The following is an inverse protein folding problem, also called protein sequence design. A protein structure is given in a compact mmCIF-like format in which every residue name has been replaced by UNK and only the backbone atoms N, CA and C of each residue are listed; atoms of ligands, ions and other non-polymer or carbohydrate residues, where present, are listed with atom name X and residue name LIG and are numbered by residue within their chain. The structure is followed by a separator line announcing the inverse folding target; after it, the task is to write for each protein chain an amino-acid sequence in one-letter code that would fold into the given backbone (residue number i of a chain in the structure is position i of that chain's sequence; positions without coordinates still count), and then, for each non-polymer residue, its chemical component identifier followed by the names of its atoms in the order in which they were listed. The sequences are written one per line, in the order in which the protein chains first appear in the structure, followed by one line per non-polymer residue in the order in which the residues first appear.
data_IF_630958040181
#
_entry.id   IF_630958040181
#
_cell.length_a   1.000
_cell.length_b   1.000
_cell.length_c   1.000
_cell.angle_alpha   90.00
_cell.angle_beta   90.00
_cell.angle_gamma   90.00
#
_symmetry.space_group_name_H-M   'P 1'
#
loop_
_entity.id
_entity.type
_entity.pdbx_description
1 polymer ?
#
# COMPACT_ATOMS: atom_id res chain seq x y z
N UNK A 1 40.47 -29.39 -17.88
CA UNK A 1 40.74 -29.77 -16.26
C UNK A 1 40.86 -28.26 -15.82
N UNK A 2 39.76 -28.14 -14.68
CA UNK A 2 38.39 -28.51 -14.08
C UNK A 2 38.63 -27.46 -12.77
N UNK A 3 37.02 -28.03 -13.07
CA UNK A 3 36.40 -27.33 -11.53
C UNK A 3 36.43 -25.47 -11.21
N UNK A 4 35.61 -24.94 -11.36
CA UNK A 4 34.64 -23.78 -10.53
C UNK A 4 33.26 -23.75 -10.77
N UNK A 5 32.66 -24.78 -10.10
CA UNK A 5 31.18 -24.44 -9.84
C UNK A 5 30.92 -23.41 -9.45
N UNK A 6 29.96 -22.56 -9.93
CA UNK A 6 29.74 -21.11 -8.87
C UNK A 6 27.95 -21.57 -9.40
N UNK A 7 27.12 -21.60 -8.28
CA UNK A 7 25.84 -21.69 -8.07
C UNK A 7 24.92 -20.39 -8.51
N UNK A 8 24.15 -20.15 -9.79
CA UNK A 8 23.77 -19.31 -9.31
C UNK A 8 21.80 -19.47 -8.57
N UNK A 9 22.23 -18.54 -7.51
CA UNK A 9 21.10 -18.44 -6.82
C UNK A 9 20.76 -16.76 -7.31
N UNK A 10 19.58 -16.79 -8.20
CA UNK A 10 18.94 -15.74 -8.28
C UNK A 10 18.43 -15.08 -6.99
N UNK A 11 18.75 -14.08 -6.65
CA UNK A 11 18.53 -12.67 -5.59
C UNK A 11 19.02 -11.39 -5.82
N UNK A 12 18.45 -10.26 -6.21
CA UNK A 12 19.37 -8.90 -5.74
C UNK A 12 18.94 -8.14 -7.38
N UNK A 13 18.43 -6.81 -7.26
CA UNK A 13 18.99 -5.79 -6.90
C UNK A 13 17.57 -5.08 -5.82
N UNK A 14 17.85 -4.74 -4.47
CA UNK A 14 16.80 -3.62 -3.90
C UNK A 14 18.41 -2.36 -4.09
N UNK A 15 17.51 -1.45 -4.68
CA UNK A 15 18.18 -0.40 -4.66
C UNK A 15 17.43 0.71 -4.12
N UNK A 16 17.50 1.20 -2.97
CA UNK A 16 17.03 1.81 -1.47
C UNK A 16 17.95 2.63 -1.93
N UNK A 17 17.90 3.54 -2.74
CA UNK A 17 18.21 5.10 -2.56
C UNK A 17 18.01 6.01 -1.54
N UNK A 18 18.98 6.37 -0.53
CA UNK A 18 18.34 6.92 0.86
C UNK A 18 18.99 8.20 1.22
N UNK A 19 19.11 8.94 0.12
CA UNK A 19 19.75 10.30 0.06
C UNK A 19 18.95 11.01 -0.71
N UNK A 20 18.55 12.71 -0.83
CA UNK A 20 17.64 13.29 -1.48
C UNK A 20 16.48 13.73 -0.66
N UNK A 21 15.92 13.67 -0.15
CA UNK A 21 15.09 14.58 0.57
C UNK A 21 14.85 16.13 0.14
N UNK A 22 15.22 16.52 -1.32
CA UNK A 22 15.47 17.75 -1.53
C UNK A 22 15.00 18.11 -2.91
N UNK A 23 13.65 17.85 -3.35
CA UNK A 23 13.94 17.96 -4.82
C UNK A 23 12.82 19.37 -4.92
N UNK A 24 13.58 20.39 -4.89
CA UNK A 24 13.32 21.71 -5.92
C UNK A 24 12.88 21.46 -7.05
N UNK A 25 11.69 21.64 -7.64
CA UNK A 25 11.29 21.22 -8.71
C UNK A 25 10.66 22.47 -9.56
N UNK A 26 12.17 22.92 -10.50
CA UNK A 26 11.52 24.28 -11.78
C UNK A 26 10.51 23.33 -12.45
N UNK A 27 9.70 23.64 -12.54
CA UNK A 27 8.37 23.44 -13.13
C UNK A 27 8.40 22.88 -14.74
N UNK A 28 9.27 21.92 -15.67
CA UNK A 28 8.92 22.18 -16.88
C UNK A 28 7.41 21.53 -17.10
N UNK A 29 6.58 22.63 -17.30
CA UNK A 29 4.99 22.35 -18.01
C UNK A 29 4.43 21.21 -16.73
N UNK A 30 2.79 21.67 -16.23
CA UNK A 30 1.71 21.10 -16.12
C UNK A 30 1.35 19.63 -15.19
N UNK A 31 1.18 20.63 -13.80
CA UNK A 31 0.07 19.67 -13.13
C UNK A 31 0.42 18.23 -13.02
N UNK A 32 0.73 17.99 -11.88
CA UNK A 32 0.76 16.55 -11.03
C UNK A 32 -0.48 15.96 -11.29
N UNK A 33 -0.79 14.13 -12.06
CA UNK A 33 -1.40 13.68 -12.33
C UNK A 33 -2.59 13.62 -11.11
N UNK A 34 -3.42 14.11 -10.84
CA UNK A 34 -4.85 14.05 -10.23
C UNK A 34 -5.41 12.96 -10.29
N UNK A 35 -5.36 11.97 -9.21
CA UNK A 35 -6.16 11.26 -9.18
C UNK A 35 -7.81 10.78 -9.34
N UNK A 36 -8.33 10.76 -10.14
CA UNK A 36 -9.80 10.44 -10.84
C UNK A 36 -10.74 9.76 -10.05
N UNK A 37 -11.85 10.27 -9.69
CA UNK A 37 -13.12 9.12 -9.27
C UNK A 37 -12.92 8.00 -10.76
N UNK A 38 -12.73 6.43 -9.81
CA UNK A 38 -12.26 5.24 -10.70
C UNK A 38 -11.39 4.67 -10.44
N UNK A 39 -10.14 5.78 -10.36
CA UNK A 39 -8.60 5.37 -10.51
C UNK A 39 -8.69 4.68 -9.29
N UNK A 40 -7.72 3.21 -9.66
CA UNK A 40 -6.83 2.69 -8.54
C UNK A 40 -5.26 3.25 -8.03
N UNK A 41 -5.73 3.28 -6.61
CA UNK A 41 -3.87 4.08 -6.34
C UNK A 41 -3.84 3.05 -5.13
N UNK A 42 -2.31 3.30 -5.44
CA UNK A 42 -1.62 2.61 -3.84
C UNK A 42 -1.70 3.69 -3.05
N UNK A 43 -1.66 3.17 -1.67
CA UNK A 43 -1.60 4.02 -0.58
C UNK A 43 -0.75 3.49 0.28
N UNK A 44 -0.01 4.43 1.48
CA UNK A 44 0.48 3.80 2.65
C UNK A 44 0.14 4.13 3.60
N UNK A 45 -0.72 3.19 4.61
CA UNK A 45 -1.14 3.83 5.60
C UNK A 45 -0.36 4.85 6.36
N UNK A 46 -0.88 5.96 7.34
CA UNK A 46 0.51 6.89 7.96
C UNK A 46 -0.49 7.03 9.36
N UNK A 47 -1.58 6.58 9.21
CA UNK A 47 -2.86 6.70 10.52
C UNK A 47 -4.05 6.18 10.52
N UNK A 48 -4.44 5.41 11.55
CA UNK A 48 -5.84 4.87 11.71
C UNK A 48 -6.54 5.89 13.28
N UNK A 49 -7.46 6.22 12.54
CA UNK A 49 -8.40 6.37 13.52
C UNK A 49 -9.86 5.25 13.85
N UNK A 50 -10.76 6.17 14.75
CA UNK A 50 -12.05 5.93 15.05
C UNK A 50 -13.03 4.98 13.69
N UNK A 51 -13.01 6.18 13.18
CA UNK A 51 -14.14 6.52 11.78
C UNK A 51 -12.96 6.42 10.46
N UNK A 52 -11.88 6.82 10.38
CA UNK A 52 -11.00 6.81 9.36
C UNK A 52 -9.65 5.98 9.16
N UNK A 53 -9.42 5.92 8.51
CA UNK A 53 -7.93 5.61 7.79
C UNK A 53 -7.19 6.69 6.84
N UNK A 54 -6.05 7.22 7.46
CA UNK A 54 -5.82 8.02 6.51
C UNK A 54 -4.01 7.68 6.26
N UNK A 55 -4.19 8.09 5.15
CA UNK A 55 -3.11 7.19 3.86
C UNK A 55 -2.26 8.48 3.07
N UNK A 56 -1.73 8.15 2.49
CA UNK A 56 -0.20 8.35 1.95
C UNK A 56 -0.06 7.91 0.59
N UNK A 57 -0.98 8.47 -0.81
CA UNK A 57 -0.57 7.85 -2.13
C UNK A 57 0.79 8.14 -2.47
N UNK A 58 1.02 7.10 -3.20
CA UNK A 58 2.45 6.45 -3.80
C UNK A 58 2.57 6.84 -5.08
N UNK A 59 0.95 5.83 -5.77
CA UNK A 59 1.05 5.74 -7.42
C UNK A 59 -0.23 5.50 -7.96
N UNK A 60 -0.77 5.71 -8.46
CA UNK A 60 -1.51 4.96 -9.15
C UNK A 60 -1.84 4.11 -10.24
N UNK A 61 -2.47 2.87 -10.56
CA UNK A 61 -2.28 2.19 -11.32
C UNK A 61 -2.43 1.87 -12.70
N UNK A 62 -1.30 1.46 -13.80
CA UNK A 62 -1.58 1.56 -14.92
C UNK A 62 -0.69 3.49 -15.42
N UNK A 63 -0.54 4.03 -14.48
CA UNK A 63 0.38 4.89 -15.16
C UNK A 63 1.99 5.12 -14.55
N UNK A 64 2.66 4.65 -15.45
CA UNK A 64 3.54 4.19 -15.50
C UNK A 64 4.45 5.66 -15.41
N UNK A 65 5.33 5.98 -14.94
CA UNK A 65 6.35 7.23 -14.64
C UNK A 65 6.30 8.98 -14.59
N UNK A 66 5.09 9.06 -13.75
CA UNK A 66 4.80 10.34 -12.32
C UNK A 66 4.83 10.03 -11.74
N UNK A 67 5.63 10.35 -10.46
CA UNK A 67 5.67 10.85 -9.39
C UNK A 67 4.32 11.49 -8.77
N UNK A 68 3.48 10.73 -8.42
CA UNK A 68 2.36 11.48 -8.38
C UNK A 68 2.45 12.12 -7.61
N UNK A 69 2.72 13.93 -7.06
CA UNK A 69 3.17 14.18 -5.89
C UNK A 69 2.72 13.92 -4.59
N UNK A 70 4.11 13.57 -4.14
CA UNK A 70 4.10 12.54 -3.16
C UNK A 70 3.77 13.08 -2.00
N UNK A 71 2.83 13.57 -1.86
CA UNK A 71 2.31 14.84 -0.91
C UNK A 71 0.52 14.61 -0.63
N UNK A 72 -0.40 14.19 -1.11
CA UNK A 72 -1.47 13.85 -1.56
C UNK A 72 -2.23 12.80 -0.22
N UNK A 73 -2.89 13.75 0.82
CA UNK A 73 -3.70 12.75 1.71
C UNK A 73 -5.03 12.46 1.34
N UNK A 74 -5.17 11.02 1.47
CA UNK A 74 -6.29 10.14 1.20
C UNK A 74 -7.00 9.86 2.35
N UNK A 75 -8.24 9.34 2.53
CA UNK A 75 -8.91 8.52 3.74
C UNK A 75 -9.95 7.49 3.36
N UNK A 76 -9.60 6.65 4.11
CA UNK A 76 -11.02 5.69 4.11
C UNK A 76 -11.62 5.71 5.20
N UNK A 77 -13.33 5.94 4.77
CA UNK A 77 -14.17 5.84 5.78
C UNK A 77 -14.29 4.81 6.37
N UNK A 78 -14.81 4.19 7.75
CA UNK A 78 -15.34 3.13 8.14
C UNK A 78 -15.83 2.12 6.69
N UNK A 79 -17.09 3.29 6.66
CA UNK A 79 -18.24 2.48 5.68
C UNK A 79 -17.30 1.77 4.09
N UNK A 80 -16.21 2.65 3.76
CA UNK A 80 -15.91 2.10 2.95
C UNK A 80 -14.80 1.15 2.85
N UNK A 81 -14.89 0.32 3.83
CA UNK A 81 -13.46 -0.58 4.04
C UNK A 81 -13.90 -2.40 3.17
N UNK A 82 -15.56 -2.35 3.70
CA UNK A 82 -16.04 -3.84 3.24
C UNK A 82 -17.44 -3.69 3.07
N UNK A 83 -18.00 -4.39 2.46
CA UNK A 83 -19.41 -4.82 2.43
C UNK A 83 -19.62 -5.71 4.02
N UNK A 84 -19.65 -5.40 5.05
CA UNK A 84 -20.08 -5.59 6.22
C UNK A 84 -19.37 -5.09 7.33
N UNK A 85 -20.03 -5.13 8.31
CA UNK A 85 -19.60 -4.57 9.80
C UNK A 85 -18.30 -3.88 9.98
N UNK A 86 -17.82 -2.92 10.34
CA UNK A 86 -16.19 -3.30 10.73
C UNK A 86 -16.45 -2.54 12.38
N UNK A 87 -16.01 -3.23 12.92
CA UNK A 87 -15.88 -2.98 14.46
C UNK A 87 -14.84 -1.93 14.71
N UNK A 88 -13.63 -2.07 14.30
CA UNK A 88 -12.88 -1.41 14.78
C UNK A 88 -11.60 -1.11 13.29
N UNK A 89 -11.10 0.06 13.33
CA UNK A 89 -10.41 -0.25 11.60
C UNK A 89 -8.56 -0.62 12.29
N UNK A 90 -8.17 -0.68 13.44
CA UNK A 90 -7.23 -1.81 13.57
C UNK A 90 -6.58 -3.16 13.28
N UNK A 91 -8.33 -3.95 13.03
CA UNK A 91 -8.18 -4.94 12.81
C UNK A 91 -8.04 -5.15 11.01
N UNK A 92 -8.78 -3.83 10.87
CA UNK A 92 -8.27 -4.09 8.97
C UNK A 92 -6.80 -3.53 8.34
N UNK A 93 -6.50 -2.30 8.75
CA UNK A 93 -5.13 -1.60 8.67
C UNK A 93 -4.44 -1.07 9.79
N UNK A 94 -3.20 -1.35 9.62
CA UNK A 94 -1.81 -0.85 10.14
C UNK A 94 -1.19 0.02 9.56
N UNK A 95 -0.56 0.92 10.78
CA UNK A 95 0.37 1.51 9.64
C UNK A 95 1.65 1.34 9.21
N UNK A 96 1.69 2.25 8.30
CA UNK A 96 3.08 0.98 7.02
C UNK A 96 2.55 0.29 6.16
N UNK A 97 0.91 0.08 6.27
CA UNK A 97 0.86 -1.25 5.29
C UNK A 97 -0.17 -0.12 4.45
N UNK A 98 0.43 -1.19 2.69
CA UNK A 98 0.48 -0.54 1.78
C UNK A 98 -1.07 -1.25 1.29
N UNK A 99 -2.15 -0.39 0.73
CA UNK A 99 -3.21 -0.67 0.37
C UNK A 99 -3.40 -0.21 -1.19
N UNK A 100 -4.07 -1.20 -1.63
CA UNK A 100 -4.65 -1.19 -3.54
C UNK A 100 -6.08 -0.50 -2.82
N UNK A 101 -6.69 0.73 -3.44
CA UNK A 101 -7.83 1.27 -3.19
C UNK A 101 -8.22 1.88 -4.30
N UNK A 102 -9.53 2.11 -4.61
CA UNK A 102 -10.39 2.77 -5.58
C UNK A 102 -10.98 4.23 -5.15
N UNK A 103 -10.74 5.26 -6.09
CA UNK A 103 -11.18 6.48 -5.67
C UNK A 103 -12.47 6.91 -5.93
N UNK A 104 -13.27 7.50 -5.04
CA UNK A 104 -15.00 7.41 -5.08
C UNK A 104 -14.88 9.17 -5.26
N UNK A 105 -14.32 10.20 -4.56
CA UNK A 105 -14.20 11.19 -4.82
C UNK A 105 -13.17 11.83 -4.57
N UNK A 106 -12.62 12.88 -5.67
CA UNK A 106 -11.32 13.41 -5.41
C UNK A 106 -11.40 15.15 -5.34
N UNK A 107 -12.65 15.27 -5.69
CA UNK A 107 -13.49 16.76 -4.71
C UNK A 107 -12.95 17.44 -3.44
N UNK A 108 -12.85 16.19 -2.58
CA UNK A 108 -12.80 16.06 -1.29
C UNK A 108 -11.14 15.99 -0.95
N UNK A 109 -10.66 17.03 -0.05
CA UNK A 109 -9.61 16.85 0.76
C UNK A 109 -9.28 16.45 1.91
N UNK A 110 -9.52 14.92 2.48
CA UNK A 110 -8.45 14.59 1.96
C UNK A 110 -9.29 13.69 0.88
N UNK A 111 -8.66 12.85 -0.19
CA UNK A 111 -9.01 12.35 -1.25
C UNK A 111 -10.08 10.92 -0.80
N UNK A 112 -11.18 10.79 -1.26
CA UNK A 112 -11.85 9.38 -0.16
C UNK A 112 -11.44 8.40 -1.14
N UNK A 113 -11.22 7.40 -0.22
CA UNK A 113 -10.93 5.64 -1.07
C UNK A 113 -11.94 4.72 -0.62
N UNK A 114 -12.10 4.04 -1.83
CA UNK A 114 -12.55 2.71 -1.05
C UNK A 114 -11.67 1.36 -1.52
N UNK A 115 -12.29 0.37 -0.17
CA UNK A 115 -11.21 -0.81 -0.52
C UNK A 115 -12.54 -2.08 -0.29
N UNK A 116 -14.03 -2.23 -1.00
CA UNK A 116 -15.30 -2.83 -0.26
C UNK A 116 -15.10 -3.81 -1.81
N UNK A 117 -14.45 -3.44 -2.90
CA UNK A 117 -14.05 -4.87 -3.57
C UNK A 117 -13.34 -5.90 -3.23
N UNK A 118 -13.37 -7.00 -3.89
CA UNK A 118 -12.34 -8.29 -2.94
C UNK A 118 -10.80 -8.08 -3.53
N UNK A 119 -10.86 -7.35 -4.74
CA UNK A 119 -9.31 -6.98 -5.21
C UNK A 119 -8.59 -5.75 -4.47
N UNK A 120 -9.33 -5.11 -3.44
CA UNK A 120 -9.53 -3.75 -3.15
C UNK A 120 -8.58 -4.10 -1.44
N UNK A 121 -7.63 -3.61 -0.55
CA UNK A 121 -7.19 -3.76 0.75
C UNK A 121 -5.31 -4.04 0.68
N UNK A 122 -5.39 -4.53 1.80
CA UNK A 122 -3.86 -4.33 1.84
C UNK A 122 -3.44 -5.14 0.68
N UNK A 123 -2.25 -4.59 0.16
CA UNK A 123 -1.31 -5.46 -0.37
C UNK A 123 -0.26 -6.11 -0.43
N UNK A 124 0.34 -5.39 0.74
CA UNK A 124 1.45 -5.14 1.33
C UNK A 124 1.60 -4.96 3.10
N UNK A 125 2.13 -6.01 4.09
CA UNK A 125 2.21 -5.59 5.53
C UNK A 125 3.38 -6.21 5.75
N UNK A 126 3.89 -5.79 6.95
CA UNK A 126 5.14 -5.93 7.85
C UNK A 126 4.36 -6.44 9.29
N UNK A 127 4.65 -7.45 9.94
CA UNK A 127 4.72 -7.96 11.28
C UNK A 127 5.00 -6.57 12.18
N UNK A 128 3.51 -7.11 13.00
CA UNK A 128 3.30 -5.76 14.30
C UNK A 128 4.67 -5.44 15.70
N UNK A 129 5.14 -6.96 15.51
CA UNK A 129 6.02 -7.11 16.44
C UNK A 129 7.58 -6.87 16.07
N UNK A 130 7.84 -7.85 14.69
CA UNK A 130 9.14 -8.28 14.04
C UNK A 130 10.02 -7.35 13.23
N UNK A 131 8.43 -6.15 12.24
CA UNK A 131 8.64 -5.51 11.05
C UNK A 131 9.28 -6.85 9.76
N UNK A 132 8.82 -7.78 9.80
CA UNK A 132 8.83 -9.25 9.03
C UNK A 132 8.32 -9.46 8.23
N UNK A 133 8.09 -8.68 6.92
CA UNK A 133 6.95 -9.63 5.98
C UNK A 133 5.92 -10.46 6.31
N UNK A 134 4.84 -10.35 6.07
CA UNK A 134 3.42 -11.10 6.35
C UNK A 134 3.23 -12.29 5.28
N UNK A 135 3.12 -13.17 5.65
CA UNK A 135 2.77 -14.06 4.65
C UNK A 135 1.19 -14.47 5.00
N UNK A 136 0.31 -14.56 3.57
CA UNK A 136 -1.45 -14.61 3.87
C UNK A 136 -0.79 -16.46 4.14
N UNK A 137 -2.05 -17.20 5.06
CA UNK A 137 -2.35 -18.24 5.33
C UNK A 137 -3.93 -18.16 5.35
N UNK A 138 -4.70 -18.55 4.23
CA UNK A 138 -6.18 -18.45 4.59
C UNK A 138 -6.86 -17.05 4.07
N UNK A 139 -7.45 -16.72 5.40
CA UNK A 139 -8.12 -15.14 5.90
C UNK A 139 -6.83 -14.52 6.80
N UNK A 140 -5.74 -14.83 7.38
CA UNK A 140 -5.32 -14.75 8.39
C UNK A 140 -3.42 -14.44 7.71
N UNK A 141 -2.57 -13.11 8.25
CA UNK A 141 -1.48 -13.32 7.93
C UNK A 141 -0.42 -13.46 9.32
N UNK A 142 0.41 -14.68 9.01
CA UNK A 142 1.22 -15.03 9.59
C UNK A 142 2.76 -14.96 9.13
N UNK A 143 3.41 -14.29 10.33
CA UNK A 143 4.96 -13.69 10.58
C UNK A 143 5.63 -14.88 10.40
N UNK A 144 6.04 -15.59 9.27
CA UNK A 144 7.62 -16.97 8.96
C UNK A 144 8.69 -16.38 10.38
N UNK A 145 8.88 -15.71 10.98
CA UNK A 145 9.36 -15.25 11.68
C UNK A 145 9.46 -15.46 13.25
N UNK A 146 8.93 -15.00 14.10
CA UNK A 146 8.02 -14.85 15.14
C UNK A 146 6.82 -15.46 15.42
N UNK A 147 6.15 -16.18 14.06
CA UNK A 147 4.85 -16.94 14.27
C UNK A 147 3.86 -16.06 15.21
N UNK A 148 3.61 -14.72 14.80
CA UNK A 148 2.31 -13.49 15.07
C UNK A 148 1.58 -13.90 14.05
N UNK A 149 0.61 -13.88 14.79
CA UNK A 149 -0.82 -14.11 13.70
C UNK A 149 -1.47 -12.78 13.69
N UNK A 150 -1.82 -12.24 12.79
CA UNK A 150 -2.91 -11.02 12.52
C UNK A 150 -3.89 -10.81 11.53
N UNK A 151 -4.82 -10.10 11.22
CA UNK A 151 -5.67 -10.38 10.30
C UNK A 151 -5.40 -8.86 9.73
N UNK A 152 -5.74 -8.76 8.52
CA UNK A 152 -6.31 -7.34 7.59
C UNK A 152 -6.96 -7.45 6.59
N UNK A 153 -7.37 -6.47 6.10
CA UNK A 153 -8.59 -6.31 4.63
C UNK A 153 -7.57 -6.71 3.78
N UNK A 154 -7.70 -8.14 3.58
CA UNK A 154 -6.87 -8.64 2.64
C UNK A 154 -7.33 -7.94 0.84
N UNK A 155 -6.60 -7.58 0.00
CA UNK A 155 -6.67 -7.74 -1.24
C UNK A 155 -6.74 -9.02 -2.02
N UNK A 156 -7.23 -9.60 -2.69
CA UNK A 156 -7.01 -11.07 -3.60
C UNK A 156 -5.22 -10.81 -4.16
N UNK A 157 -4.90 -9.85 -4.47
CA UNK A 157 -3.89 -9.64 -5.09
C UNK A 157 -2.67 -9.20 -4.02
N UNK A 158 -2.65 -9.61 -2.88
CA UNK A 158 -1.70 -9.23 -1.49
C UNK A 158 -0.62 -10.21 -1.87
N UNK A 159 0.76 -9.34 -2.10
CA UNK A 159 2.14 -9.64 -2.13
C UNK A 159 2.27 -9.95 -3.82
N UNK A 160 0.84 -10.11 -4.63
CA UNK A 160 0.96 -10.21 -5.95
C UNK A 160 1.62 -9.11 -6.98
N UNK A 161 1.24 -8.17 -6.05
CA UNK A 161 1.49 -6.83 -6.99
C UNK A 161 3.25 -6.25 -6.71
N UNK A 162 3.17 -5.46 -8.28
CA UNK A 162 4.54 -4.88 -8.28
C UNK A 162 4.38 -3.48 -8.27
N UNK A 163 4.81 -2.99 -6.97
CA UNK A 163 5.19 -2.04 -6.23
C UNK A 163 6.11 -1.09 -6.82
#
# INVERSE_FOLDING_TARGET
MEDGNLYSTRAGWVKIDKDKIEISLKPASSTPPIPKVGDIVYARVIDVKQQAVLLRMIKIEGKDNREIATSKLAGIHISQVKDGFVEDLRNEFKIGDIVRARVITDEKSPIQLTTKDPDLGVVYALCSKCRTPLVRKGNQLVCPKCGNVETRKLSTLYRKVKI
#
